data_IF_829112336068
#
_entry.id   IF_829112336068
#
_cell.length_a   1.000
_cell.length_b   1.000
_cell.length_c   1.000
_cell.angle_alpha   90.00
_cell.angle_beta   90.00
_cell.angle_gamma   90.00
#
_symmetry.space_group_name_H-M   'P 1'
#
loop_
_entity.id
_entity.type
_entity.pdbx_description
1 polymer ?
#
# COMPACT_ATOMS: atom_id res chain seq x y z
N UNK A 1 -13.53 -0.54 -1.97
CA UNK A 1 -12.19 -0.84 -1.17
C UNK A 1 -11.83 0.23 -0.27
N UNK A 2 -11.69 1.18 -0.33
CA UNK A 2 -11.82 2.24 0.82
C UNK A 2 -12.58 1.97 2.23
N UNK A 3 -13.70 1.78 1.87
CA UNK A 3 -14.39 1.93 3.07
C UNK A 3 -13.98 0.65 3.93
N UNK A 4 -13.40 -0.56 3.46
CA UNK A 4 -12.39 -1.57 3.92
C UNK A 4 -10.93 -1.07 4.52
N UNK A 5 -10.29 -0.11 4.02
CA UNK A 5 -8.91 0.05 4.06
C UNK A 5 -9.39 1.58 5.34
N UNK A 6 -10.36 2.69 5.10
CA UNK A 6 -11.14 3.34 6.01
C UNK A 6 -10.94 2.69 7.46
N UNK A 7 -11.37 1.61 7.70
CA UNK A 7 -11.21 1.05 9.15
C UNK A 7 -10.77 0.48 9.81
N UNK A 8 -9.13 0.38 9.23
CA UNK A 8 -7.73 0.00 9.65
C UNK A 8 -6.75 1.57 9.45
N UNK A 9 -7.25 2.35 8.49
CA UNK A 9 -6.84 3.41 8.96
C UNK A 9 -7.31 4.29 8.37
N UNK A 10 -7.20 5.12 9.65
CA UNK A 10 -8.28 6.47 10.08
C UNK A 10 -7.58 8.09 9.34
N UNK A 11 -8.43 8.62 9.46
CA UNK A 11 -7.76 9.95 9.16
C UNK A 11 -6.98 10.83 7.95
N UNK A 12 -6.72 9.30 6.97
CA UNK A 12 -5.96 9.71 5.73
C UNK A 12 -6.68 9.46 3.97
N UNK A 13 -7.59 9.46 4.15
CA UNK A 13 -9.17 9.24 3.15
C UNK A 13 -8.01 9.53 2.03
N UNK A 14 -7.27 10.64 1.58
CA UNK A 14 -6.54 11.28 0.36
C UNK A 14 -5.76 9.82 0.35
N UNK A 15 -4.88 9.47 0.84
CA UNK A 15 -3.80 8.17 0.71
C UNK A 15 -4.53 7.09 0.31
N UNK A 16 -5.84 6.57 1.28
CA UNK A 16 -6.64 5.64 0.94
C UNK A 16 -7.43 5.96 -0.71
N UNK A 17 -7.89 7.00 -0.77
CA UNK A 17 -8.35 7.04 -2.12
C UNK A 17 -7.30 6.87 -3.76
N UNK A 18 -6.66 7.15 -3.22
CA UNK A 18 -5.23 7.50 -4.39
C UNK A 18 -5.05 5.85 -4.63
N UNK A 19 -5.11 5.22 -3.67
CA UNK A 19 -4.50 3.84 -3.15
C UNK A 19 -5.25 2.79 -4.13
N UNK A 20 -6.87 3.45 -3.82
CA UNK A 20 -8.03 2.58 -4.11
C UNK A 20 -8.34 2.86 -5.70
N UNK A 21 -7.74 3.95 -6.46
CA UNK A 21 -7.59 4.36 -7.72
C UNK A 21 -6.69 3.43 -8.32
N UNK A 22 -5.55 3.28 -8.24
CA UNK A 22 -4.87 2.87 -8.86
C UNK A 22 -4.79 1.38 -8.89
N UNK A 23 -5.50 0.83 -8.15
CA UNK A 23 -5.75 -0.60 -8.05
C UNK A 23 -6.69 -1.14 -9.03
N UNK A 24 -7.85 -0.02 -8.83
CA UNK A 24 -9.48 0.00 -10.08
C UNK A 24 -8.63 -0.04 -11.07
N UNK A 25 -7.43 1.10 -11.51
CA UNK A 25 -7.38 0.97 -13.11
C UNK A 25 -6.64 -0.32 -13.05
N UNK A 26 -5.74 -1.11 -12.15
CA UNK A 26 -4.95 -1.91 -13.14
C UNK A 26 -6.26 -3.61 -13.30
N UNK A 27 -7.03 -3.38 -12.35
CA UNK A 27 -8.05 -4.66 -12.11
C UNK A 27 -8.91 -4.02 -13.44
N UNK A 28 -9.12 -2.70 -14.19
CA UNK A 28 -9.64 -3.31 -15.58
C UNK A 28 -9.01 -3.66 -16.72
N UNK A 29 -7.87 -3.78 -16.47
CA UNK A 29 -6.83 -4.01 -17.67
C UNK A 29 -6.82 -2.80 -18.78
N UNK A 30 -6.74 -1.91 -17.96
CA UNK A 30 -6.16 -0.60 -18.76
C UNK A 30 -4.92 -0.20 -18.05
N UNK A 31 -4.18 -0.92 -17.50
CA UNK A 31 -3.13 -1.01 -17.18
C UNK A 31 -1.82 -2.25 -17.87
N UNK A 32 -0.91 -1.61 -17.48
CA UNK A 32 0.28 -2.05 -18.40
C UNK A 32 0.68 -3.41 -18.02
N UNK A 33 0.30 -4.26 -18.40
CA UNK A 33 0.89 -5.94 -17.56
C UNK A 33 2.10 -6.35 -17.08
N UNK A 34 3.12 -5.61 -18.29
CA UNK A 34 4.63 -5.58 -17.69
C UNK A 34 4.94 -4.95 -16.37
N UNK A 35 4.08 -4.34 -15.73
CA UNK A 35 4.44 -3.60 -14.78
C UNK A 35 3.41 -3.56 -13.44
N UNK A 36 3.89 -3.41 -12.08
CA UNK A 36 3.50 -3.68 -10.59
C UNK A 36 1.88 -3.44 -10.74
N UNK A 37 1.13 -3.84 -9.85
CA UNK A 37 -0.15 -3.41 -9.72
C UNK A 37 -0.35 -1.80 -9.54
N UNK A 38 0.45 -1.13 -8.34
CA UNK A 38 0.97 -0.11 -8.44
C UNK A 38 2.25 0.11 -8.15
N UNK A 39 2.77 1.19 -8.49
CA UNK A 39 3.63 1.69 -6.91
C UNK A 39 3.58 2.68 -6.38
N UNK A 40 3.61 2.69 -5.14
CA UNK A 40 3.31 3.56 -4.31
C UNK A 40 4.87 4.42 -3.19
N UNK A 41 4.82 5.68 -2.84
CA UNK A 41 5.68 6.49 -2.30
C UNK A 41 5.01 6.97 -0.86
N UNK A 42 4.67 6.35 0.10
CA UNK A 42 3.94 7.27 1.16
C UNK A 42 4.60 8.42 1.98
N UNK A 43 4.67 9.64 2.18
CA UNK A 43 5.71 10.41 2.86
C UNK A 43 4.72 11.24 4.00
N UNK A 44 5.27 11.47 4.87
CA UNK A 44 4.95 11.87 5.75
C UNK A 44 5.24 11.45 7.74
N UNK A 45 5.13 12.11 8.59
CA UNK A 45 5.90 11.98 10.00
C UNK A 45 5.37 10.49 10.54
N UNK A 46 6.54 9.94 11.38
CA UNK A 46 6.25 8.69 11.70
C UNK A 46 5.04 8.68 12.55
N UNK A 47 4.37 7.64 12.99
CA UNK A 47 2.91 7.25 13.43
C UNK A 47 2.07 7.49 12.44
N UNK A 48 1.75 7.82 11.57
CA UNK A 48 0.50 8.71 10.57
C UNK A 48 -0.06 7.39 9.59
N UNK A 49 0.49 5.90 9.77
CA UNK A 49 -0.56 4.72 9.42
C UNK A 49 0.31 4.76 7.82
N UNK A 50 1.53 5.02 7.69
CA UNK A 50 2.23 4.53 5.93
C UNK A 50 2.67 3.09 6.45
N UNK A 51 2.95 2.65 7.17
CA UNK A 51 3.35 0.70 7.43
C UNK A 51 1.55 0.27 7.45
N UNK A 52 0.80 0.81 7.94
CA UNK A 52 -0.58 0.38 8.66
C UNK A 52 -1.19 0.26 7.29
N UNK A 53 -1.14 1.05 6.35
CA UNK A 53 -2.06 1.11 5.02
C UNK A 53 -1.15 0.45 4.04
N UNK A 54 -0.19 0.08 3.86
CA UNK A 54 0.87 -1.20 3.43
C UNK A 54 0.33 -2.71 3.99
N UNK A 55 0.23 -2.75 5.64
CA UNK A 55 -0.38 -4.26 5.50
C UNK A 55 -2.20 -4.27 5.01
N UNK A 56 -2.63 -3.21 5.60
CA UNK A 56 -3.95 -3.38 5.21
C UNK A 56 -4.56 -3.87 3.69
N UNK A 57 -3.70 -3.43 2.99
CA UNK A 57 -3.51 -3.52 1.49
C UNK A 57 -2.78 -4.99 1.16
N UNK A 58 -1.93 -5.77 1.71
CA UNK A 58 -1.59 -6.98 1.08
C UNK A 58 -2.90 -7.94 2.15
N UNK A 59 -3.49 -7.38 3.43
CA UNK A 59 -4.61 -8.22 3.64
C UNK A 59 -6.16 -7.97 2.66
N UNK A 60 -6.11 -7.05 2.12
CA UNK A 60 -7.15 -6.89 1.49
C UNK A 60 -7.22 -7.46 -0.05
N UNK A 61 -5.85 -7.64 -0.75
CA UNK A 61 -5.38 -7.92 -1.69
C UNK A 61 -5.56 -9.60 -2.05
N UNK A 62 -4.70 -10.16 -1.04
CA UNK A 62 -4.44 -11.64 -0.71
C UNK A 62 -5.05 -12.16 0.23
N UNK A 63 -6.39 -11.62 1.06
CA UNK A 63 -6.56 -11.92 2.04
C UNK A 63 -5.30 -12.69 3.25
N UNK A 64 -4.55 -12.00 3.49
CA UNK A 64 -3.70 -12.10 4.56
C UNK A 64 -2.84 -11.32 4.80
N UNK A 65 -2.65 -10.80 6.43
CA UNK A 65 -1.64 -9.65 6.42
C UNK A 65 -0.03 -10.62 5.98
N UNK A 66 0.05 -11.21 6.30
CA UNK A 66 1.12 -12.43 6.24
C UNK A 66 1.86 -12.45 4.22
N UNK A 67 1.08 -11.90 3.53
CA UNK A 67 1.91 -11.92 1.99
C UNK A 67 2.53 -10.85 1.87
N UNK A 68 3.15 -9.84 2.46
CA UNK A 68 3.56 -8.68 2.37
C UNK A 68 5.33 -9.32 3.04
N UNK A 69 6.27 -8.79 2.25
CA UNK A 69 7.24 -9.05 2.05
C UNK A 69 7.41 -7.66 2.36
N UNK A 70 8.32 -7.71 4.10
CA UNK A 70 9.07 -6.36 4.19
C UNK A 70 10.47 -6.33 4.35
N UNK A 71 10.74 -5.30 3.84
CA UNK A 71 12.53 -5.32 3.83
C UNK A 71 12.79 -3.65 4.80
N UNK A 72 13.54 -3.83 5.75
CA UNK A 72 13.70 -2.51 6.49
C UNK A 72 15.17 -2.27 6.14
N UNK A 73 14.69 -0.60 5.49
CA UNK A 73 15.40 0.11 4.71
C UNK A 73 17.34 0.65 5.71
N UNK A 74 16.42 0.31 6.87
CA UNK A 74 17.78 1.15 7.97
C UNK A 74 19.02 -0.42 7.73
N UNK A 75 18.53 -1.85 7.43
CA UNK A 75 19.32 -2.67 7.63
C UNK A 75 20.23 -2.90 6.36
N UNK A 76 20.16 -1.80 5.07
CA UNK A 76 20.79 -1.55 4.42
C UNK A 76 21.29 -0.14 3.68
N UNK A 77 21.67 0.32 5.22
CA UNK A 77 22.15 1.63 5.23
C UNK A 77 23.68 1.66 5.48
N UNK A 78 24.27 0.60 5.65
CA UNK A 78 25.63 1.06 5.47
C UNK A 78 26.36 0.31 4.14
N UNK A 79 27.16 1.16 3.38
CA UNK A 79 27.96 0.64 2.84
C UNK A 79 28.96 -0.62 2.52
N UNK A 80 28.48 -1.68 2.56
CA UNK A 80 29.63 -2.54 2.03
C UNK A 80 30.91 -2.51 1.25
#
# INVERSE_FOLDING_TARGET
MEKTLRKEVVGQDEAVSAVANAIRLNRSGLANQDRPIASFLFVGPSGTGKTQLAKALAKFLFDSPDAMLRIDGSEYSEKH
#
